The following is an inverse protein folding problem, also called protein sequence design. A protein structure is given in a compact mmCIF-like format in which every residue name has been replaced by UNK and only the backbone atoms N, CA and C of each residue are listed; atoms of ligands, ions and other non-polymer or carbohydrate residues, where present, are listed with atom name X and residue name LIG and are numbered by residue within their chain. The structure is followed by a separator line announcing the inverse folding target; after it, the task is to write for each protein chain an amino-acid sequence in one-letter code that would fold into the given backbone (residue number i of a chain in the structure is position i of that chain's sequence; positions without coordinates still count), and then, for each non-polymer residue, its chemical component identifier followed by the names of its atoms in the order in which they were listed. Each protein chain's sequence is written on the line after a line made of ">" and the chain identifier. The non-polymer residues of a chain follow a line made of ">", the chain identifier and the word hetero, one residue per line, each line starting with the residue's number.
data_IF_455514379097
#
_entry.id   IF_455514379097
#
_cell.length_a   1.000
_cell.length_b   1.000
_cell.length_c   1.000
_cell.angle_alpha   90.00
_cell.angle_beta   90.00
_cell.angle_gamma   90.00
#
_symmetry.space_group_name_H-M   'P 1'
#
loop_
_entity.id
_entity.type
_entity.pdbx_description
1 polymer ?
#
# COMPACT_ATOMS: atom_id res chain seq x y z
N UNK A 1 -22.79 3.16 -2.66
CA UNK A 1 -21.68 2.13 -3.63
C UNK A 1 -20.50 1.50 -2.51
N UNK A 2 -20.10 0.14 -2.56
CA UNK A 2 -19.08 -0.64 -2.26
C UNK A 2 -18.67 -0.09 -1.23
N UNK A 3 -18.45 -0.01 -0.03
CA UNK A 3 -17.63 0.62 0.94
C UNK A 3 -16.40 0.07 1.46
N UNK A 4 -15.70 0.75 1.86
CA UNK A 4 -13.99 0.23 2.29
C UNK A 4 -14.20 -1.08 3.55
N UNK A 5 -15.61 -1.08 4.25
CA UNK A 5 -16.07 -2.58 4.89
C UNK A 5 -16.54 -3.41 4.55
N UNK A 6 -16.89 -3.74 3.02
CA UNK A 6 -16.94 -4.74 2.18
C UNK A 6 -15.89 -5.37 1.27
N UNK A 7 -15.07 -4.66 0.88
CA UNK A 7 -13.47 -4.64 0.41
C UNK A 7 -13.06 -5.40 1.61
N UNK A 8 -12.87 -5.16 2.96
CA UNK A 8 -11.97 -5.57 3.66
C UNK A 8 -12.43 -7.26 4.65
N UNK A 9 -13.54 -7.12 4.31
CA UNK A 9 -14.09 -8.93 4.40
C UNK A 9 -14.32 -9.34 3.61
N UNK A 10 -13.92 -8.89 1.76
CA UNK A 10 -13.57 -9.93 1.31
C UNK A 10 -12.22 -10.09 1.01
N UNK A 11 -11.04 -9.51 1.11
CA UNK A 11 -10.01 -9.30 1.77
C UNK A 11 -9.36 -10.42 2.61
N UNK A 12 -10.28 -10.46 3.79
CA UNK A 12 -10.17 -11.62 4.60
C UNK A 12 -10.05 -12.99 3.84
N UNK A 13 -10.90 -13.27 3.10
CA UNK A 13 -11.34 -14.63 2.57
C UNK A 13 -10.58 -15.34 1.24
N UNK A 14 -9.85 -13.92 0.66
CA UNK A 14 -8.60 -13.95 -0.25
C UNK A 14 -7.28 -14.58 0.50
N UNK A 15 -6.71 -15.58 -0.78
CA UNK A 15 -4.94 -15.87 -0.56
C UNK A 15 -4.33 -15.06 -0.68
N UNK A 16 -3.49 -14.22 -0.16
CA UNK A 16 -2.52 -13.05 -0.20
C UNK A 16 -1.67 -12.74 -1.54
N UNK A 17 -2.22 -14.41 -2.66
CA UNK A 17 -1.88 -13.62 -3.83
C UNK A 17 -2.79 -13.26 -4.90
N UNK A 18 -4.14 -13.57 -4.13
CA UNK A 18 -5.17 -13.17 -5.33
C UNK A 18 -5.48 -11.55 -4.85
N UNK A 19 -5.11 -10.90 -3.59
CA UNK A 19 -5.55 -9.47 -3.26
C UNK A 19 -5.34 -8.93 -3.87
N UNK A 20 -3.93 -8.40 -4.90
CA UNK A 20 -3.78 -7.44 -5.91
C UNK A 20 -5.04 -7.89 -6.86
N UNK A 21 -5.01 -8.75 -7.45
CA UNK A 21 -6.29 -8.90 -8.88
C UNK A 21 -7.63 -8.31 -7.76
N UNK A 22 -7.99 -9.03 -6.66
CA UNK A 22 -8.72 -8.69 -5.94
C UNK A 22 -9.55 -7.15 -6.39
N UNK A 23 -8.42 -6.08 -5.43
CA UNK A 23 -8.36 -5.40 -5.61
C UNK A 23 -8.15 -4.37 -6.63
N UNK A 24 -7.69 -4.57 -7.60
CA UNK A 24 -7.69 -3.76 -9.27
C UNK A 24 -8.92 -3.80 -9.68
N UNK A 25 -9.70 -5.32 -10.26
CA UNK A 25 -11.19 -5.10 -10.22
C UNK A 25 -12.17 -4.39 -9.71
N UNK A 26 -12.11 -4.29 -8.37
CA UNK A 26 -13.13 -3.62 -7.10
C UNK A 26 -12.54 -2.00 -7.39
N UNK A 27 -11.41 -1.86 -7.42
CA UNK A 27 -11.49 -0.02 -8.07
C UNK A 27 -11.48 0.27 -9.78
N UNK A 28 -11.57 -0.30 -10.72
CA UNK A 28 -11.73 -0.51 -11.42
C UNK A 28 -13.29 0.03 -11.82
N UNK A 29 -14.11 -1.52 -11.36
CA UNK A 29 -15.58 -0.90 -11.59
C UNK A 29 -16.08 -0.29 -10.75
N UNK A 30 -15.51 0.15 -9.22
CA UNK A 30 -16.30 1.07 -8.51
C UNK A 30 -15.71 2.41 -8.65
N UNK A 31 -14.64 2.38 -8.47
CA UNK A 31 -13.73 3.85 -8.34
C UNK A 31 -13.60 4.98 -9.93
N UNK A 32 -14.34 5.56 -9.99
CA UNK A 32 -14.21 7.13 -10.91
C UNK A 32 -12.98 7.72 -10.58
N UNK A 33 -12.22 8.23 -11.48
CA UNK A 33 -10.82 9.24 -11.25
C UNK A 33 -11.10 10.10 -11.01
N UNK A 34 -12.62 10.91 -11.49
CA UNK A 34 -13.24 12.03 -11.41
C UNK A 34 -13.65 12.34 -9.50
N UNK A 35 -14.16 10.60 -8.98
CA UNK A 35 -14.61 11.05 -7.56
C UNK A 35 -13.15 10.91 -6.90
N UNK A 36 -12.18 10.22 -7.14
CA UNK A 36 -10.70 9.85 -6.58
C UNK A 36 -10.34 10.97 -6.56
N UNK A 37 -10.00 12.05 -7.59
CA UNK A 37 -9.57 13.53 -7.24
C UNK A 37 -10.20 14.66 -6.60
N UNK A 38 -11.58 14.19 -6.66
CA UNK A 38 -12.26 15.23 -5.80
C UNK A 38 -12.22 14.72 -4.18
N UNK A 39 -11.79 13.39 -3.79
CA UNK A 39 -12.25 13.08 -2.67
C UNK A 39 -10.66 13.37 -2.09
N UNK A 40 -9.48 13.49 -2.87
CA UNK A 40 -7.78 13.61 -2.89
C UNK A 40 -7.98 15.18 -2.16
N UNK A 41 -8.31 15.94 -3.50
CA UNK A 41 -8.15 17.53 -3.23
C UNK A 41 -8.70 18.03 -1.87
N UNK A 42 -10.34 17.65 -1.86
CA UNK A 42 -10.87 17.58 0.01
C UNK A 42 -9.81 17.35 1.44
N UNK A 43 -9.17 16.21 0.72
CA UNK A 43 -8.47 15.60 1.89
C UNK A 43 -7.29 16.47 2.00
N UNK A 44 -6.33 16.69 0.93
CA UNK A 44 -5.22 17.17 0.84
C UNK A 44 -5.72 18.85 1.34
N UNK A 45 -7.03 19.27 0.91
CA UNK A 45 -7.58 21.07 1.49
C UNK A 45 -7.09 20.93 2.97
N UNK A 46 -8.23 20.02 3.38
CA UNK A 46 -8.33 19.86 5.30
C UNK A 46 -6.69 19.61 5.75
N UNK A 47 -6.23 18.31 5.11
CA UNK A 47 -4.77 18.30 5.94
C UNK A 47 -3.92 19.41 5.82
N UNK A 48 -4.09 20.66 4.47
CA UNK A 48 -3.38 21.72 4.43
C UNK A 48 -3.92 22.56 5.99
N UNK A 49 -4.88 22.77 5.89
CA UNK A 49 -5.53 23.33 6.79
C UNK A 49 -5.03 23.19 8.52
N UNK A 50 -5.61 21.65 9.03
CA UNK A 50 -4.80 21.27 10.05
C UNK A 50 -3.66 21.08 10.35
N UNK A 51 -2.41 20.88 9.42
CA UNK A 51 -1.26 20.71 9.86
C UNK A 51 -0.28 21.44 8.86
N UNK A 52 -0.32 22.24 8.22
CA UNK A 52 0.51 23.30 7.72
C UNK A 52 0.13 24.47 7.82
N UNK A 53 -1.24 25.24 7.78
CA UNK A 53 -1.36 26.67 8.15
C UNK A 53 -1.08 26.81 9.94
N UNK A 54 -1.34 25.28 10.56
CA UNK A 54 -1.23 25.85 12.26
C UNK A 54 0.40 25.69 12.62
N UNK A 55 1.41 25.80 11.79
CA UNK A 55 2.46 25.54 11.93
C UNK A 55 3.03 24.16 12.75
N UNK A 56 2.02 22.86 12.39
CA UNK A 56 2.18 21.83 13.15
C UNK A 56 4.02 21.31 12.52
N UNK A 57 4.31 20.60 13.07
CA UNK A 57 5.52 19.85 13.19
C UNK A 57 5.29 18.18 12.13
N UNK A 58 3.82 17.91 12.38
CA UNK A 58 3.25 16.76 11.78
C UNK A 58 3.51 16.62 10.54
N UNK A 59 3.76 17.19 9.36
CA UNK A 59 3.94 17.41 7.93
C UNK A 59 5.70 16.39 7.84
N UNK A 60 6.06 16.75 8.94
CA UNK A 60 7.84 16.90 8.78
C UNK A 60 8.09 15.40 9.14
N UNK A 61 7.21 15.00 10.22
CA UNK A 61 6.89 13.69 10.58
C UNK A 61 6.47 12.54 9.64
N UNK A 62 5.22 12.94 9.16
CA UNK A 62 4.60 12.08 7.67
C UNK A 62 5.87 12.01 6.88
N UNK A 63 6.05 12.96 6.43
CA UNK A 63 7.37 12.71 5.11
C UNK A 63 8.03 11.80 5.25
N UNK A 64 8.91 11.68 6.75
CA UNK A 64 9.74 10.96 6.79
C UNK A 64 9.15 8.92 7.34
N UNK A 65 8.16 9.46 7.59
CA UNK A 65 7.36 7.96 7.65
C UNK A 65 7.36 7.96 6.36
N UNK A 66 6.22 8.39 5.92
CA UNK A 66 5.91 7.96 4.29
C UNK A 66 7.45 7.38 3.61
N UNK A 67 7.92 8.50 3.76
CA UNK A 67 9.70 7.97 3.17
C UNK A 67 10.19 6.44 3.41
N UNK A 68 9.92 6.01 4.48
CA UNK A 68 10.75 5.11 5.12
C UNK A 68 9.38 3.66 4.91
N UNK A 69 8.42 3.90 4.92
CA UNK A 69 7.89 2.72 4.65
C UNK A 69 7.78 2.50 3.03
N UNK A 70 8.06 3.77 2.14
CA UNK A 70 8.12 3.61 0.80
C UNK A 70 9.39 3.06 0.27
N UNK A 71 10.29 3.58 1.25
CA UNK A 71 11.78 2.65 0.91
C UNK A 71 11.75 1.43 0.95
N UNK A 72 10.77 0.78 1.77
CA UNK A 72 10.79 -0.94 2.33
C UNK A 72 9.56 -1.51 1.52
N UNK A 73 9.00 -0.74 1.23
CA UNK A 73 8.24 -1.39 -0.15
C UNK A 73 8.52 -1.54 -1.50
N UNK A 74 9.40 -0.60 -1.75
CA UNK A 74 10.64 -0.81 -3.20
C UNK A 74 11.56 -1.49 -3.10
N UNK A 75 12.27 -1.84 -1.55
CA UNK A 75 13.04 -2.81 -1.72
C UNK A 75 12.84 -4.38 -1.44
N UNK A 76 11.40 -4.24 -0.66
CA UNK A 76 11.10 -5.81 -0.49
C UNK A 76 10.85 -6.94 -1.98
N UNK A 77 10.78 -6.60 -2.93
CA UNK A 77 10.64 -7.67 -4.36
C UNK A 77 12.48 -7.77 -4.39
N UNK A 78 13.49 -6.72 -4.35
CA UNK A 78 14.77 -7.72 -3.89
C UNK A 78 15.08 -8.40 -3.27
N UNK A 79 14.88 -7.85 -1.86
CA UNK A 79 15.06 -9.07 -1.08
C UNK A 79 14.16 -10.14 -0.73
N UNK A 80 13.17 -10.14 -1.25
CA UNK A 80 12.23 -11.27 -1.49
C UNK A 80 13.51 -11.54 -2.81
N UNK A 81 13.36 -11.80 -3.97
CA UNK A 81 14.41 -12.02 -4.50
C UNK A 81 15.49 -12.79 -3.71
N UNK A 82 16.40 -12.58 -3.06
CA UNK A 82 17.61 -12.72 -2.43
C UNK A 82 17.21 -13.85 -1.87
N UNK A 83 15.88 -13.40 -0.78
CA UNK A 83 15.39 -14.90 -0.03
C UNK A 83 15.48 -16.26 -0.78
N UNK A 84 14.41 -15.82 -1.50
CA UNK A 84 14.22 -17.21 -2.32
C UNK A 84 15.38 -17.87 -2.76
N UNK A 85 16.51 -17.01 -3.95
CA UNK A 85 17.58 -18.15 -4.15
C UNK A 85 18.47 -18.46 -3.21
N UNK A 86 18.28 -17.37 -1.57
CA UNK A 86 19.17 -18.26 -0.60
C UNK A 86 18.31 -19.89 -0.35
N UNK A 87 16.82 -19.87 -0.22
CA UNK A 87 16.36 -20.87 -0.16
C UNK A 87 16.77 -22.04 -0.66
N UNK A 88 16.53 -21.52 -2.30
CA UNK A 88 16.82 -22.53 -3.15
C UNK A 88 18.21 -23.15 -3.14
N UNK A 89 19.00 -22.19 -2.98
CA UNK A 89 20.51 -22.69 -2.47
C UNK A 89 20.76 -24.10 -1.53
N UNK A 90 19.65 -23.80 -0.34
CA UNK A 90 19.96 -24.49 1.38
C UNK A 90 19.41 -25.96 0.22
N UNK A 91 18.49 -26.22 -0.17
CA UNK A 91 17.76 -27.02 -0.78
C UNK A 91 18.48 -27.73 -1.40
N UNK A 92 19.15 -26.98 -2.53
CA UNK A 92 20.10 -27.87 -3.39
C UNK A 92 21.29 -28.22 -2.41
N UNK A 93 21.69 -27.99 -1.46
CA UNK A 93 22.90 -28.26 -0.59
C UNK A 93 23.23 -29.02 0.31
N UNK A 94 21.72 -29.38 0.58
CA UNK A 94 21.51 -30.50 1.69
C UNK A 94 21.46 -31.61 1.34
N UNK A 95 21.98 -32.00 0.07
CA UNK A 95 21.42 -33.33 -0.71
C UNK A 95 22.82 -34.27 -1.00
N UNK A 96 23.87 -33.99 -0.15
CA UNK A 96 25.31 -34.88 0.48
C UNK A 96 25.69 -35.76 1.19
#
# INVERSE_FOLDING_TARGET
>A
MPTLAQLSKELTKLKLKEVPTHVQKFAGQHWTPAQLQGRFMNWLHNYKIQNIDTGSSKPLVDLVSYGFVFSYALSWPREYAHYKHEQEAKLKGGHH
#
